data_IF_257325569399
#
_entry.id   IF_257325569399
#
_cell.length_a   1.000
_cell.length_b   1.000
_cell.length_c   1.000
_cell.angle_alpha   90.00
_cell.angle_beta   90.00
_cell.angle_gamma   90.00
#
_symmetry.space_group_name_H-M   'P 1'
#
loop_
_entity.id
_entity.type
_entity.pdbx_description
1 polymer ?
#
# COMPACT_ATOMS: atom_id res chain seq x y z
N UNK A 1 -34.95 8.91 2.33
CA UNK A 1 -34.11 8.86 1.52
C UNK A 1 -32.37 9.65 1.55
N UNK A 2 -32.67 11.19 2.24
CA UNK A 2 -31.54 11.93 3.00
C UNK A 2 -30.40 11.24 3.43
N UNK A 3 -30.95 10.20 4.36
CA UNK A 3 -30.60 9.61 5.38
C UNK A 3 -29.66 8.71 4.63
N UNK A 4 -30.15 7.78 3.78
CA UNK A 4 -30.31 6.79 3.00
C UNK A 4 -28.67 7.00 1.90
N UNK A 5 -28.71 8.32 1.33
CA UNK A 5 -27.80 8.73 0.46
C UNK A 5 -26.41 9.65 1.72
N UNK A 6 -27.06 9.51 2.13
CA UNK A 6 -25.78 10.06 3.60
C UNK A 6 -24.76 8.71 3.77
N UNK A 7 -25.83 7.54 4.27
CA UNK A 7 -25.04 6.13 4.93
C UNK A 7 -24.25 5.80 3.27
N UNK A 8 -24.64 5.55 1.96
CA UNK A 8 -23.92 5.73 0.64
C UNK A 8 -23.00 6.44 0.73
N UNK A 9 -23.04 7.83 1.39
CA UNK A 9 -21.37 8.75 1.52
C UNK A 9 -20.92 8.13 2.34
N UNK A 10 -20.97 7.28 3.41
CA UNK A 10 -19.72 6.91 4.48
C UNK A 10 -19.49 5.80 4.64
N UNK A 11 -20.76 4.76 3.28
CA UNK A 11 -19.66 3.29 2.44
C UNK A 11 -18.85 3.74 1.83
N UNK A 12 -18.25 5.26 1.12
CA UNK A 12 -17.07 5.30 0.76
C UNK A 12 -15.51 5.29 1.71
N UNK A 13 -15.73 4.21 2.11
CA UNK A 13 -14.57 3.94 3.43
C UNK A 13 -13.40 4.12 2.41
N UNK A 14 -12.77 4.95 2.44
CA UNK A 14 -11.33 5.31 1.42
C UNK A 14 -10.76 3.75 2.51
N UNK A 15 -10.57 2.82 1.90
CA UNK A 15 -9.88 1.77 1.91
C UNK A 15 -8.12 2.00 2.25
N UNK A 16 -7.87 1.83 2.65
CA UNK A 16 -5.84 2.29 2.98
C UNK A 16 -5.50 0.86 2.17
N UNK A 17 -5.54 0.91 0.79
CA UNK A 17 -4.97 0.30 -0.40
C UNK A 17 -4.40 0.92 -1.47
N UNK A 18 -4.23 0.39 -2.30
CA UNK A 18 -3.33 1.00 -3.40
C UNK A 18 -4.27 2.16 -4.00
N UNK A 19 -4.36 3.39 -4.34
CA UNK A 19 -5.39 4.35 -5.00
C UNK A 19 -5.57 3.38 -6.33
N UNK A 20 -6.63 3.86 -6.70
CA UNK A 20 -7.17 3.39 -8.15
C UNK A 20 -6.36 2.96 -9.19
N UNK A 21 -5.77 4.73 -9.35
CA UNK A 21 -5.01 4.42 -10.51
C UNK A 21 -3.87 3.64 -10.29
N UNK A 22 -3.33 3.68 -9.02
CA UNK A 22 -1.50 2.97 -9.17
C UNK A 22 -1.90 1.63 -9.39
N UNK A 23 -3.05 0.86 -9.19
CA UNK A 23 -3.87 -0.25 -8.64
C UNK A 23 -4.05 -1.06 -10.13
N UNK A 24 -4.62 0.02 -10.94
CA UNK A 24 -4.68 -0.07 -12.57
C UNK A 24 -3.59 0.09 -13.18
N UNK A 25 -2.51 0.64 -12.97
CA UNK A 25 -1.36 0.94 -13.77
C UNK A 25 -0.72 -0.78 -13.43
N UNK A 26 -0.59 -1.47 -12.50
CA UNK A 26 0.14 -2.23 -12.12
C UNK A 26 -0.64 -3.56 -12.61
N UNK A 27 -1.87 -3.44 -12.71
CA UNK A 27 -2.88 -4.50 -13.08
C UNK A 27 -3.04 -4.59 -14.87
N UNK A 28 -3.23 -3.19 -15.31
CA UNK A 28 -3.11 -3.17 -17.06
C UNK A 28 -1.61 -3.67 -17.63
N UNK A 29 -0.59 -3.38 -16.67
CA UNK A 29 0.93 -3.73 -17.26
C UNK A 29 1.15 -4.89 -16.89
N UNK A 30 1.15 -5.90 -15.73
CA UNK A 30 1.75 -6.75 -14.74
C UNK A 30 0.84 -7.73 -14.75
N UNK A 31 -0.30 -7.31 -14.89
CA UNK A 31 -1.48 -8.80 -14.36
C UNK A 31 -1.98 -8.51 -12.86
N UNK A 32 -3.03 -9.26 -12.60
CA UNK A 32 -3.72 -9.19 -11.36
C UNK A 32 -3.06 -10.02 -10.70
N UNK A 33 -2.36 -11.04 -10.77
CA UNK A 33 -2.02 -11.73 -9.84
C UNK A 33 -0.44 -10.68 -9.07
N UNK A 34 0.14 -10.05 -9.81
CA UNK A 34 1.12 -9.27 -9.53
C UNK A 34 0.48 -8.25 -8.72
N UNK A 35 -0.57 -7.18 -8.71
CA UNK A 35 -1.33 -6.65 -8.28
C UNK A 35 -2.07 -6.97 -6.83
N UNK A 36 -2.36 -8.25 -6.59
CA UNK A 36 -2.87 -8.89 -5.54
C UNK A 36 -1.92 -9.03 -4.34
N UNK A 37 -0.51 -9.22 -5.29
CA UNK A 37 0.42 -9.88 -4.59
C UNK A 37 1.50 -9.17 -3.73
N UNK A 38 0.95 -7.18 -3.79
CA UNK A 38 1.18 -5.94 -3.23
C UNK A 38 0.37 -5.17 -2.50
N UNK A 39 -0.81 -5.42 -2.96
CA UNK A 39 -2.26 -4.65 -2.22
C UNK A 39 -2.54 -5.18 -1.08
N UNK A 40 -2.53 -6.70 -0.81
CA UNK A 40 -2.34 -7.51 -0.04
C UNK A 40 -3.51 -7.32 0.39
N UNK A 41 -4.86 -7.60 -0.02
CA UNK A 41 -6.30 -7.41 0.64
C UNK A 41 -6.59 -8.85 0.76
N UNK A 42 -5.99 -9.63 0.90
CA UNK A 42 -5.93 -11.04 1.64
C UNK A 42 -5.62 -11.09 3.30
N UNK A 43 -4.87 -9.66 3.53
CA UNK A 43 -4.40 -9.55 5.24
C UNK A 43 -5.49 -8.46 6.01
N UNK A 44 -6.51 -8.41 5.00
CA UNK A 44 -7.42 -7.18 5.57
C UNK A 44 -7.34 -5.72 5.14
N UNK A 45 -7.42 -4.78 5.69
CA UNK A 45 -7.30 -3.40 5.52
C UNK A 45 -6.13 -2.54 5.77
N UNK A 46 -5.42 -1.99 5.30
CA UNK A 46 -4.55 -1.44 5.83
C UNK A 46 -3.12 -1.96 5.56
N UNK A 47 -3.07 -3.11 4.70
CA UNK A 47 -2.00 -3.97 3.89
C UNK A 47 -1.14 -2.97 2.93
N UNK A 48 -1.39 -2.18 2.37
CA UNK A 48 -0.35 -1.84 1.77
C UNK A 48 -1.33 -0.06 1.32
N UNK A 49 -0.40 0.58 1.08
CA UNK A 49 -1.12 2.13 0.52
C UNK A 49 0.20 2.85 -0.61
N UNK A 50 -0.35 3.76 -1.43
CA UNK A 50 0.59 4.64 -2.23
C UNK A 50 -0.26 4.53 -3.42
N UNK A 51 0.48 5.08 -4.34
CA UNK A 51 0.35 5.71 -5.71
C UNK A 51 -0.58 6.49 -6.00
N UNK A 52 0.08 7.54 -7.02
CA UNK A 52 -1.13 8.91 -7.10
C UNK A 52 -2.11 8.65 -7.46
N UNK A 53 -3.52 9.39 -7.41
CA UNK A 53 -4.76 9.38 -7.24
C UNK A 53 -5.36 9.89 -9.02
N UNK A 54 -4.53 10.11 -9.75
CA UNK A 54 -4.46 10.15 -10.88
C UNK A 54 -3.70 10.77 -11.95
N UNK A 55 -3.73 10.91 -13.22
CA UNK A 55 -2.57 10.95 -14.12
C UNK A 55 -1.96 12.71 -13.68
N UNK A 56 -2.88 13.67 -13.26
CA UNK A 56 -2.53 15.09 -13.06
C UNK A 56 -2.11 14.67 -11.55
N UNK A 57 -1.52 14.12 -10.86
CA UNK A 57 -1.14 13.88 -9.43
C UNK A 57 0.21 14.41 -9.84
N UNK A 58 0.84 15.71 -9.58
CA UNK A 58 2.74 16.18 -9.36
C UNK A 58 2.89 15.65 -8.38
N UNK A 59 4.11 14.88 -8.29
CA UNK A 59 5.08 14.90 -7.32
C UNK A 59 6.06 15.40 -7.14
N UNK A 60 6.26 16.18 -5.76
CA UNK A 60 6.97 17.32 -5.30
C UNK A 60 8.48 16.73 -4.94
N UNK A 61 8.37 15.46 -4.25
CA UNK A 61 8.96 15.16 -3.04
C UNK A 61 9.66 13.80 -3.54
N UNK A 62 11.03 13.13 -3.63
CA UNK A 62 11.28 12.25 -4.21
C UNK A 62 10.42 10.96 -3.31
N UNK A 63 9.97 9.60 -3.43
CA UNK A 63 8.90 9.04 -3.10
C UNK A 63 9.90 7.98 -2.08
N UNK A 64 8.82 7.71 -0.81
CA UNK A 64 8.99 7.01 0.34
C UNK A 64 8.75 5.74 0.22
N UNK A 65 9.60 4.57 0.61
CA UNK A 65 9.20 3.51 0.43
C UNK A 65 8.96 2.87 1.68
N UNK A 66 7.94 2.42 2.30
CA UNK A 66 8.51 1.75 3.78
C UNK A 66 8.15 0.92 3.85
N UNK A 67 9.06 0.24 4.61
CA UNK A 67 8.79 -1.58 4.88
C UNK A 67 9.54 -1.73 6.18
N UNK A 68 8.27 -2.63 6.44
CA UNK A 68 8.40 -3.03 7.95
C UNK A 68 8.87 -4.06 8.37
N UNK A 69 9.00 -4.80 9.81
CA UNK A 69 10.18 -5.59 9.80
C UNK A 69 9.46 -6.98 9.86
N UNK A 70 9.72 -8.39 9.75
CA UNK A 70 9.22 -9.63 10.60
C UNK A 70 8.22 -9.42 10.97
N UNK A 71 7.10 -10.39 10.50
CA UNK A 71 5.65 -10.76 12.39
C UNK A 71 4.85 -9.40 12.34
N UNK A 72 5.57 -8.67 11.28
CA UNK A 72 4.75 -7.07 11.18
C UNK A 72 3.93 -6.86 10.15
N UNK A 73 2.72 -5.74 10.52
CA UNK A 73 1.86 -5.16 8.81
C UNK A 73 2.49 -3.72 8.75
N UNK A 74 2.27 -3.43 7.64
CA UNK A 74 2.30 -2.25 6.83
C UNK A 74 1.57 -1.08 7.89
N UNK A 75 0.45 -1.49 8.42
CA UNK A 75 -0.17 -0.60 9.03
C UNK A 75 0.82 0.40 10.71
N UNK A 76 1.56 -0.30 11.02
CA UNK A 76 2.71 0.14 12.25
C UNK A 76 3.30 1.31 11.67
N UNK A 77 3.77 1.56 10.35
CA UNK A 77 4.47 3.09 9.85
C UNK A 77 2.77 4.20 9.79
N UNK A 78 1.52 4.01 10.08
CA UNK A 78 0.92 5.26 10.32
C UNK A 78 1.31 6.37 10.81
N UNK A 79 1.99 6.01 11.70
CA UNK A 79 2.55 7.12 12.56
C UNK A 79 3.61 7.88 11.63
N UNK A 80 4.38 7.27 10.93
CA UNK A 80 5.44 7.68 10.18
C UNK A 80 4.44 8.17 8.79
N UNK A 81 3.62 7.86 8.52
CA UNK A 81 2.95 8.17 7.25
C UNK A 81 2.37 9.89 7.83
N UNK A 82 1.56 10.08 8.72
CA UNK A 82 1.36 10.99 9.65
C UNK A 82 2.88 11.74 9.71
N UNK A 83 3.36 11.67 10.13
CA UNK A 83 4.64 12.54 9.93
C UNK A 83 5.55 13.07 8.73
N UNK A 84 5.09 12.09 7.65
CA UNK A 84 6.09 12.76 6.06
C UNK A 84 4.95 13.73 5.74
N UNK A 85 3.85 13.23 5.98
CA UNK A 85 2.58 14.37 5.25
C UNK A 85 2.43 15.67 6.10
N UNK A 86 2.65 15.71 7.37
CA UNK A 86 3.20 17.12 7.83
C UNK A 86 4.55 17.76 7.77
N UNK A 87 5.06 17.34 6.59
CA UNK A 87 6.61 17.99 6.28
C UNK A 87 6.44 18.01 4.85
N UNK A 88 4.93 17.85 4.33
CA UNK A 88 4.55 18.74 2.50
C UNK A 88 5.16 16.93 1.46
N UNK A 89 5.00 16.19 2.39
CA UNK A 89 4.74 14.82 1.60
C UNK A 89 3.35 14.19 1.01
N UNK A 90 3.01 13.91 0.02
CA UNK A 90 1.59 14.08 -0.28
C UNK A 90 1.69 12.15 -0.59
N UNK A 91 0.20 12.03 -0.09
CA UNK A 91 0.46 10.58 0.36
C UNK A 91 0.27 9.77 -1.21
N UNK A 92 0.45 10.49 -2.67
CA UNK A 92 1.05 10.07 -3.69
C UNK A 92 2.50 9.46 -3.91
N UNK A 93 3.03 10.16 -2.63
CA UNK A 93 4.89 10.07 -2.87
C UNK A 93 4.92 9.08 -1.72
N UNK A 94 4.03 8.42 -0.77
CA UNK A 94 4.59 7.47 0.20
C UNK A 94 4.15 6.07 0.07
N UNK A 95 4.50 4.59 -0.12
CA UNK A 95 4.36 3.81 -0.54
C UNK A 95 4.71 2.77 0.46
N UNK A 96 3.88 1.62 0.55
CA UNK A 96 4.01 0.59 1.69
C UNK A 96 3.12 -0.71 1.33
N UNK A 97 3.94 -1.63 1.26
CA UNK A 97 2.91 -2.95 1.37
C UNK A 97 3.49 -3.97 2.21
N UNK A 98 2.68 -5.23 3.16
CA UNK A 98 2.60 -5.92 3.66
C UNK A 98 3.46 -6.83 3.25
N UNK A 99 4.62 -7.13 3.51
CA UNK A 99 5.28 -8.24 2.96
C UNK A 99 4.85 -9.84 3.75
N UNK A 100 4.83 -10.92 3.42
CA UNK A 100 4.84 -12.14 4.68
C UNK A 100 3.79 -12.32 4.62
N UNK A 101 3.41 -13.17 5.94
CA UNK A 101 2.08 -13.38 6.36
C UNK A 101 1.31 -12.14 7.00
N UNK A 102 1.56 -11.29 7.46
CA UNK A 102 1.08 -9.88 7.70
C UNK A 102 1.30 -10.02 9.96
N UNK A 103 2.12 -11.09 10.24
CA UNK A 103 2.56 -11.04 11.95
C UNK A 103 1.72 -12.32 12.18
N UNK A 104 1.26 -13.50 11.09
CA UNK A 104 0.39 -14.89 11.57
C UNK A 104 1.69 -15.40 12.47
N UNK A 105 2.93 -15.87 11.92
CA UNK A 105 3.76 -16.60 12.19
C UNK A 105 4.69 -15.32 13.36
N UNK A 106 4.28 -16.26 14.42
CA UNK A 106 5.88 -16.28 16.02
C UNK A 106 6.99 -15.71 15.40
N UNK A 107 7.75 -14.25 15.35
CA UNK A 107 8.98 -14.12 15.39
C UNK A 107 10.40 -15.01 15.41
N UNK A 108 10.04 -16.06 16.70
CA UNK A 108 10.92 -16.74 16.41
C UNK A 108 11.09 -17.87 15.35
N UNK A 109 9.79 -18.04 14.70
CA UNK A 109 9.26 -19.02 13.56
C UNK A 109 9.76 -18.53 12.37
N UNK A 110 9.88 -17.17 11.72
CA UNK A 110 9.88 -16.18 10.48
C UNK A 110 10.82 -17.05 9.61
N UNK A 111 10.69 -17.72 8.76
CA UNK A 111 11.86 -17.81 7.70
C UNK A 111 11.45 -17.00 6.38
N UNK A 112 12.66 -16.15 6.35
CA UNK A 112 12.70 -15.28 5.51
C UNK A 112 12.87 -16.09 4.22
N UNK A 113 11.58 -16.32 3.21
CA UNK A 113 11.65 -16.78 2.35
C UNK A 113 11.74 -15.73 0.73
N UNK A 114 12.12 -16.75 -0.30
CA UNK A 114 12.44 -16.13 -2.09
C UNK A 114 11.50 -15.48 -2.42
N UNK A 115 10.15 -15.70 -1.87
CA UNK A 115 8.62 -15.41 -2.14
C UNK A 115 8.43 -14.01 -1.75
N UNK A 116 8.97 -13.35 0.21
CA UNK A 116 8.71 -12.47 0.22
C UNK A 116 10.15 -11.30 0.25
N UNK A 117 11.44 -12.06 -0.63
CA UNK A 117 12.12 -10.94 -0.74
C UNK A 117 11.62 -10.21 -2.14
N UNK A 118 10.94 -11.24 -2.86
CA UNK A 118 11.07 -10.90 -4.33
C UNK A 118 9.20 -9.87 -4.01
N UNK A 119 8.50 -10.24 -3.36
CA UNK A 119 7.36 -9.15 -3.45
C UNK A 119 7.81 -7.72 -2.82
N UNK A 120 8.78 -7.61 -1.93
CA UNK A 120 9.84 -6.51 -1.52
C UNK A 120 10.27 -5.51 -2.51
N UNK A 121 10.82 -6.43 -3.50
CA UNK A 121 11.62 -6.18 -4.60
C UNK A 121 10.72 -5.30 -5.49
N UNK A 122 9.47 -5.94 -5.65
CA UNK A 122 8.60 -5.70 -6.94
C UNK A 122 7.94 -4.47 -6.31
N UNK A 123 7.58 -4.19 -4.61
CA UNK A 123 6.88 -2.96 -4.39
C UNK A 123 7.78 -1.59 -4.53
N UNK A 124 9.52 -2.07 -4.42
CA UNK A 124 10.59 -0.81 -4.62
C UNK A 124 10.51 -0.63 -5.87
N UNK A 125 10.33 -2.07 -6.73
CA UNK A 125 10.06 -1.70 -8.72
C UNK A 125 9.54 -0.66 -8.54
N UNK A 126 7.84 -1.23 -8.67
CA UNK A 126 6.59 -0.77 -9.22
C UNK A 126 6.87 1.36 -8.68
N UNK A 127 7.16 1.55 -7.57
CA UNK A 127 7.44 2.57 -7.04
C UNK A 127 8.21 3.50 -8.14
N UNK A 128 9.48 2.78 -8.33
CA UNK A 128 10.28 4.07 -9.12
C UNK A 128 10.17 4.11 -10.47
N UNK A 129 8.95 3.54 -11.29
CA UNK A 129 8.73 3.29 -12.48
C UNK A 129 7.67 4.45 -12.90
N UNK A 130 6.97 5.34 -11.81
CA UNK A 130 5.39 5.97 -12.09
C UNK A 130 6.08 7.15 -12.15
#
# INVERSE_FOLDING_TARGET
MLLLLLLLIFLRSAQAEFTTHFRSFIHNNYGIAITQALERTDLGNNSSFGGKGSTEDELDNQAVILIHDSGDKIERFQRMVKHLLSKGYKQSEIYGTTWGDGGLTALALIDLKCSYVKQIRHGIFFTLIL
#
